data_IF_018028661441
#
_entry.id   IF_018028661441
#
_cell.length_a   1.000
_cell.length_b   1.000
_cell.length_c   1.000
_cell.angle_alpha   90.00
_cell.angle_beta   90.00
_cell.angle_gamma   90.00
#
_symmetry.space_group_name_H-M   'P 1'
#
loop_
_entity.id
_entity.type
_entity.pdbx_description
1 polymer ?
#
# COMPACT_ATOMS: atom_id res chain seq x y z
N UNK A 1 -22.78 25.11 -29.70
CA UNK A 1 -21.95 25.32 -28.47
C UNK A 1 -21.44 24.44 -29.32
N UNK A 2 -19.80 24.97 -29.86
CA UNK A 2 -18.38 24.32 -30.33
C UNK A 2 -17.58 24.53 -29.50
N UNK A 3 -17.42 23.02 -28.51
CA UNK A 3 -15.79 23.53 -27.67
C UNK A 3 -15.28 23.72 -28.71
N UNK A 4 -14.49 24.63 -28.87
CA UNK A 4 -13.00 24.49 -29.43
C UNK A 4 -12.08 24.53 -28.46
N UNK A 5 -12.22 23.09 -27.95
CA UNK A 5 -10.87 22.47 -27.11
C UNK A 5 -9.60 22.47 -28.15
N UNK A 6 -9.11 23.81 -28.29
CA UNK A 6 -7.74 23.58 -28.89
C UNK A 6 -7.05 23.18 -27.85
N UNK A 7 -6.77 21.75 -28.02
CA UNK A 7 -5.54 20.81 -27.24
C UNK A 7 -4.22 21.69 -27.68
N UNK A 8 -4.08 22.75 -26.27
CA UNK A 8 -2.96 22.90 -25.88
C UNK A 8 -1.43 21.98 -26.65
N UNK A 9 -0.85 21.97 -27.59
CA UNK A 9 0.03 20.89 -27.64
C UNK A 9 0.62 20.61 -26.46
N UNK A 10 0.72 19.72 -25.27
CA UNK A 10 1.13 19.61 -24.42
C UNK A 10 2.82 19.66 -24.69
N UNK A 11 3.19 20.80 -24.02
CA UNK A 11 4.44 21.49 -24.03
C UNK A 11 5.75 19.43 -23.47
N UNK A 12 5.17 18.76 -22.29
CA UNK A 12 5.41 18.29 -21.68
C UNK A 12 5.43 17.35 -22.61
N UNK A 13 4.57 17.07 -23.80
CA UNK A 13 4.65 15.69 -24.67
C UNK A 13 5.43 15.90 -26.14
N UNK A 14 5.69 17.24 -26.58
CA UNK A 14 6.77 17.92 -27.75
C UNK A 14 8.60 17.40 -27.41
N UNK A 15 8.71 17.65 -25.83
CA UNK A 15 10.35 17.54 -26.20
C UNK A 15 10.50 16.32 -25.39
N UNK A 16 11.71 15.51 -26.30
CA UNK A 16 12.13 14.07 -25.74
C UNK A 16 12.93 14.26 -24.37
N UNK A 17 13.14 15.54 -23.92
CA UNK A 17 13.97 15.51 -22.59
C UNK A 17 13.12 15.56 -21.21
N UNK A 18 11.50 15.40 -21.43
CA UNK A 18 10.91 15.61 -20.83
C UNK A 18 10.31 14.19 -20.27
N UNK A 19 10.31 13.08 -21.46
CA UNK A 19 10.43 11.44 -21.15
C UNK A 19 10.56 10.85 -19.95
N UNK A 20 12.04 11.22 -19.63
CA UNK A 20 12.69 10.71 -18.34
C UNK A 20 12.31 10.93 -16.91
N UNK A 21 11.79 12.49 -17.44
CA UNK A 21 10.99 13.32 -16.09
C UNK A 21 9.68 12.51 -15.71
N UNK A 22 8.99 12.27 -16.81
CA UNK A 22 7.59 11.43 -17.06
C UNK A 22 7.90 10.08 -16.64
N UNK A 23 8.79 9.23 -16.76
CA UNK A 23 9.12 8.31 -15.88
C UNK A 23 9.20 7.76 -14.43
N UNK A 24 9.87 8.67 -13.99
CA UNK A 24 10.25 9.03 -12.69
C UNK A 24 8.68 8.95 -11.91
N UNK A 25 8.06 10.12 -12.37
CA UNK A 25 6.72 10.49 -11.87
C UNK A 25 5.58 9.83 -12.07
N UNK A 26 5.86 8.57 -12.99
CA UNK A 26 5.25 7.39 -13.41
C UNK A 26 5.36 6.45 -12.08
N UNK A 27 6.43 6.18 -12.27
CA UNK A 27 7.29 4.92 -10.94
C UNK A 27 6.38 5.29 -9.76
N UNK A 28 6.97 6.58 -9.22
CA UNK A 28 6.38 6.86 -7.91
C UNK A 28 4.88 7.07 -8.02
N UNK A 29 4.63 7.19 -8.96
CA UNK A 29 2.76 7.27 -8.67
C UNK A 29 2.48 5.98 -8.73
N UNK A 30 2.65 4.79 -9.54
CA UNK A 30 2.46 3.38 -9.15
C UNK A 30 2.59 2.60 -7.91
N UNK A 31 4.08 3.56 -7.66
CA UNK A 31 3.91 2.70 -6.22
C UNK A 31 3.55 2.95 -4.87
N UNK A 32 3.15 4.53 -4.82
CA UNK A 32 2.45 4.66 -4.24
C UNK A 32 1.22 4.17 -4.16
N UNK A 33 0.54 4.09 -5.44
CA UNK A 33 -0.80 3.08 -5.78
C UNK A 33 -1.00 1.92 -5.15
N UNK A 34 0.58 0.69 -5.89
CA UNK A 34 0.58 0.09 -5.11
C UNK A 34 0.44 -0.47 -3.84
N UNK A 35 1.50 0.00 -3.09
CA UNK A 35 1.56 -0.10 -1.53
C UNK A 35 0.38 0.97 -1.10
N UNK A 36 -0.48 1.54 -1.31
CA UNK A 36 -1.15 2.04 -1.02
C UNK A 36 -2.55 1.19 -0.71
N UNK A 37 -2.59 0.92 -1.85
CA UNK A 37 -3.91 -0.56 -2.54
C UNK A 37 -3.54 -1.79 -1.31
N UNK A 38 -2.47 -1.92 -1.36
CA UNK A 38 -1.92 -3.03 -0.76
C UNK A 38 -2.46 -3.08 0.79
N UNK A 39 -1.58 -1.93 0.86
CA UNK A 39 -1.81 -1.49 3.04
C UNK A 39 -3.60 -1.18 2.88
N UNK A 40 -4.49 -0.82 1.98
CA UNK A 40 -5.98 -0.76 2.41
C UNK A 40 -6.87 -2.43 2.07
N UNK A 41 -6.05 -2.89 1.20
CA UNK A 41 -6.80 -4.05 0.91
C UNK A 41 -6.15 -5.52 2.42
N UNK A 42 -4.94 -5.75 2.53
CA UNK A 42 -4.64 -6.67 2.87
C UNK A 42 -3.81 -6.69 4.16
N UNK A 43 -4.15 -5.08 5.17
CA UNK A 43 -3.89 -4.93 6.13
C UNK A 43 -5.11 -5.19 6.92
N UNK A 44 -4.48 -5.56 8.36
CA UNK A 44 -5.54 -6.25 9.31
C UNK A 44 -6.58 -5.16 10.32
N UNK A 45 -6.12 -3.90 10.01
CA UNK A 45 -6.61 -2.49 10.62
C UNK A 45 -7.48 -1.93 9.83
N UNK A 46 -7.19 -2.28 8.40
CA UNK A 46 -8.51 -1.39 7.46
C UNK A 46 -9.38 -2.57 7.53
N UNK A 47 -11.09 -2.28 7.41
CA UNK A 47 -11.98 -3.30 7.60
C UNK A 47 -13.06 -2.62 6.45
N UNK A 48 -12.96 -3.01 5.61
CA UNK A 48 -14.40 -2.62 4.92
C UNK A 48 -15.77 -3.04 4.89
N UNK A 49 -15.55 -4.70 5.71
CA UNK A 49 -16.86 -5.27 6.11
C UNK A 49 -17.32 -4.20 7.24
N UNK A 50 -18.58 -3.89 7.37
CA UNK A 50 -19.08 -3.20 8.71
C UNK A 50 -19.68 -4.54 9.88
N UNK A 51 -19.68 -5.71 9.24
CA UNK A 51 -20.18 -7.08 10.13
C UNK A 51 -18.24 -7.17 10.88
N UNK A 52 -17.65 -7.27 10.37
CA UNK A 52 -16.42 -7.56 10.75
C UNK A 52 -15.60 -6.34 11.58
N UNK A 53 -16.29 -5.35 11.35
CA UNK A 53 -16.01 -4.15 12.69
C UNK A 53 -16.41 -4.27 13.65
N UNK A 54 -17.67 -5.42 13.50
CA UNK A 54 -18.58 -5.36 14.96
C UNK A 54 -18.26 -6.44 16.09
N UNK A 55 -17.28 -7.53 15.20
CA UNK A 55 -17.11 -9.00 16.17
C UNK A 55 -15.23 -8.49 16.13
N UNK A 56 -14.25 -8.52 17.41
CA UNK A 56 -13.07 -8.34 17.53
C UNK A 56 -12.97 -9.26 17.31
N UNK A 57 -13.48 -11.20 17.71
CA UNK A 57 -12.73 -12.30 17.79
C UNK A 57 -12.17 -12.38 15.88
N UNK A 58 -13.00 -12.04 15.03
CA UNK A 58 -12.46 -12.32 13.47
C UNK A 58 -11.62 -11.50 13.00
N UNK A 59 -11.01 -10.45 14.34
CA UNK A 59 -10.28 -9.24 13.38
C UNK A 59 -8.67 -10.01 14.11
N UNK A 60 -8.55 -11.19 14.95
CA UNK A 60 -7.34 -11.19 15.86
C UNK A 60 -7.17 -12.25 14.77
N UNK A 61 -7.83 -13.47 14.09
CA UNK A 61 -7.67 -14.41 13.00
C UNK A 61 -7.08 -14.01 11.83
N UNK A 62 -7.37 -12.78 11.09
CA UNK A 62 -6.38 -12.09 10.01
C UNK A 62 -5.32 -11.46 10.42
N UNK A 63 -5.39 -11.16 11.79
CA UNK A 63 -4.04 -10.56 12.40
C UNK A 63 -2.37 -11.51 12.17
N UNK A 64 -3.38 -12.88 12.26
CA UNK A 64 -2.18 -13.70 12.77
C UNK A 64 -1.46 -14.45 11.38
N UNK A 65 -2.83 -14.17 10.34
CA UNK A 65 -2.89 -14.65 9.14
C UNK A 65 -1.88 -13.40 8.33
N UNK A 66 -1.87 -12.88 8.70
CA UNK A 66 -0.94 -11.45 8.01
C UNK A 66 0.06 -11.35 8.05
N UNK A 67 0.70 -11.72 9.93
CA UNK A 67 2.31 -12.07 10.37
C UNK A 67 2.91 -13.45 10.10
N UNK A 68 2.10 -14.29 9.19
CA UNK A 68 1.72 -16.00 9.17
C UNK A 68 3.63 -15.54 8.13
N UNK A 69 4.12 -14.60 7.41
CA UNK A 69 4.73 -14.46 6.24
C UNK A 69 6.04 -14.36 7.21
N UNK A 70 6.12 -13.51 8.61
CA UNK A 70 7.43 -12.99 9.04
C UNK A 70 7.42 -13.22 10.17
N UNK A 71 7.10 -15.15 10.47
CA UNK A 71 7.33 -15.63 11.51
C UNK A 71 9.18 -16.37 11.38
N UNK A 72 9.62 -16.47 10.69
CA UNK A 72 10.92 -16.42 10.54
C UNK A 72 11.99 -15.34 11.20
N UNK A 73 11.54 -14.27 10.39
CA UNK A 73 12.30 -13.55 10.85
C UNK A 73 11.76 -12.84 12.42
N UNK A 74 10.70 -12.95 12.85
CA UNK A 74 10.21 -12.56 14.11
C UNK A 74 10.85 -12.95 15.82
N UNK A 75 11.82 -14.22 15.33
CA UNK A 75 12.58 -14.42 16.66
C UNK A 75 13.91 -14.90 16.67
N UNK A 76 14.54 -13.56 15.60
CA UNK A 76 15.99 -13.49 15.21
C UNK A 76 16.54 -12.47 16.17
N UNK A 77 15.70 -11.76 16.99
CA UNK A 77 16.10 -11.47 18.19
C UNK A 77 15.42 -11.40 19.32
N UNK A 78 16.30 -11.72 20.27
CA UNK A 78 15.66 -12.14 21.86
C UNK A 78 14.50 -11.38 22.24
N UNK A 79 13.28 -11.76 22.61
CA UNK A 79 12.26 -10.87 23.31
C UNK A 79 12.27 -10.78 24.65
N UNK A 80 13.09 -10.38 25.38
CA UNK A 80 13.43 -9.63 26.40
C UNK A 80 12.33 -10.25 27.17
N UNK A 81 10.71 -9.70 26.68
CA UNK A 81 9.52 -9.99 27.81
C UNK A 81 9.29 -11.46 27.64
N UNK A 82 9.59 -12.16 26.92
CA UNK A 82 9.62 -13.79 26.70
C UNK A 82 10.57 -14.22 27.69
N UNK A 83 11.92 -13.63 27.49
CA UNK A 83 13.03 -14.14 28.20
C UNK A 83 12.89 -14.06 29.70
N UNK A 84 12.10 -13.32 30.42
CA UNK A 84 11.84 -12.63 32.05
C UNK A 84 10.94 -14.62 32.43
N UNK A 85 10.42 -15.00 31.78
CA UNK A 85 9.62 -15.83 32.62
C UNK A 85 9.91 -17.39 32.42
N UNK A 86 11.05 -17.51 32.51
CA UNK A 86 11.63 -19.11 32.52
C UNK A 86 12.68 -19.41 33.87
#
# INVERSE_FOLDING_TARGET
>A
MASRAAAKSSKWLSDPSTYPLLACIAAGSVMCLTVGTRHLTKSPDVKWNREVRKNPELSLRDRSDWMSHRQGLKNLAENRVNASTK
#
